data_IF_069558690225
#
_entry.id   IF_069558690225
#
_cell.length_a   1.000
_cell.length_b   1.000
_cell.length_c   1.000
_cell.angle_alpha   90.00
_cell.angle_beta   90.00
_cell.angle_gamma   90.00
#
_symmetry.space_group_name_H-M   'P 1'
#
loop_
_entity.id
_entity.type
_entity.pdbx_description
1 polymer ?
2 non-polymer ?
3 non-polymer ?
4 non-polymer ?
5 water ?
#
# COMPACT_ATOMS: atom_id res chain seq x y z
N UNK A 13 -14.60 -5.71 15.01
CA UNK A 13 -14.26 -5.49 13.57
C UNK A 13 -13.53 -6.70 12.98
N UNK A 14 -14.00 -7.21 11.84
CA UNK A 14 -13.33 -8.37 11.23
C UNK A 14 -11.95 -8.01 10.69
N UNK A 15 -10.92 -8.71 11.16
CA UNK A 15 -9.55 -8.46 10.74
C UNK A 15 -8.99 -9.66 9.97
N UNK A 16 -8.24 -9.38 8.91
CA UNK A 16 -7.65 -10.45 8.10
C UNK A 16 -6.12 -10.51 8.21
N UNK A 17 -5.58 -11.70 7.96
CA UNK A 17 -4.14 -11.92 7.99
C UNK A 17 -3.53 -11.33 6.72
N UNK A 18 -2.47 -10.55 6.89
CA UNK A 18 -1.80 -9.91 5.77
C UNK A 18 -0.91 -10.83 4.96
N UNK A 19 -0.83 -12.09 5.35
CA UNK A 19 -0.02 -13.03 4.56
C UNK A 19 -0.53 -14.43 4.80
N UNK A 20 -0.39 -15.29 3.79
CA UNK A 20 -0.82 -16.68 3.90
C UNK A 20 0.41 -17.57 3.94
N UNK A 21 0.86 -17.89 5.15
CA UNK A 21 2.01 -18.75 5.34
C UNK A 21 3.31 -18.27 4.74
N UNK A 22 3.70 -18.80 3.56
CA UNK A 22 4.94 -18.41 2.89
C UNK A 22 5.01 -16.91 2.66
N UNK A 23 3.87 -16.32 2.31
CA UNK A 23 3.83 -14.89 2.07
C UNK A 23 4.69 -14.49 0.89
N UNK A 24 4.42 -15.09 -0.27
CA UNK A 24 5.17 -14.78 -1.47
C UNK A 24 4.27 -14.06 -2.48
N UNK A 25 2.98 -14.02 -2.19
CA UNK A 25 1.98 -13.38 -3.05
C UNK A 25 0.95 -12.62 -2.21
N UNK A 26 0.30 -11.61 -2.81
CA UNK A 26 -0.71 -10.79 -2.13
C UNK A 26 -1.85 -11.68 -1.67
N UNK A 27 -2.62 -11.21 -0.69
CA UNK A 27 -3.76 -11.99 -0.21
C UNK A 27 -4.99 -11.56 -1.01
N UNK A 28 -4.87 -10.43 -1.71
CA UNK A 28 -5.97 -9.92 -2.51
C UNK A 28 -5.48 -8.84 -3.48
N UNK A 29 -6.17 -8.73 -4.61
CA UNK A 29 -5.85 -7.73 -5.63
C UNK A 29 -7.15 -7.09 -6.05
N UNK A 30 -7.17 -5.76 -6.06
CA UNK A 30 -8.36 -5.03 -6.47
C UNK A 30 -7.98 -4.19 -7.67
N UNK A 31 -8.88 -4.13 -8.64
CA UNK A 31 -8.62 -3.36 -9.84
C UNK A 31 -9.60 -2.20 -9.90
N UNK A 32 -9.11 -1.02 -10.30
CA UNK A 32 -9.97 0.15 -10.37
C UNK A 32 -9.92 0.85 -11.72
N UNK A 33 -11.01 1.55 -12.03
CA UNK A 33 -11.14 2.35 -13.25
C UNK A 33 -10.75 3.76 -12.84
N UNK A 34 -9.59 4.22 -13.29
CA UNK A 34 -9.13 5.55 -12.90
C UNK A 34 -10.03 6.70 -13.31
N UNK A 35 -10.59 6.63 -14.52
CA UNK A 35 -11.48 7.69 -14.97
C UNK A 35 -12.69 7.83 -14.05
N UNK A 36 -13.05 6.76 -13.35
CA UNK A 36 -14.21 6.80 -12.46
C UNK A 36 -13.89 7.19 -11.02
N UNK A 37 -12.61 7.21 -10.67
CA UNK A 37 -12.17 7.55 -9.32
C UNK A 37 -12.59 8.97 -8.91
N UNK A 38 -13.15 9.11 -7.71
CA UNK A 38 -13.55 10.43 -7.21
C UNK A 38 -12.86 10.65 -5.86
N UNK A 39 -12.43 9.54 -5.26
CA UNK A 39 -11.74 9.53 -3.97
C UNK A 39 -10.40 8.85 -4.23
N UNK A 40 -9.31 9.47 -3.81
CA UNK A 40 -8.00 8.88 -4.03
C UNK A 40 -7.34 8.32 -2.78
N UNK A 41 -7.97 8.51 -1.63
CA UNK A 41 -7.37 8.03 -0.40
C UNK A 41 -7.64 6.58 -0.03
N UNK A 42 -6.77 6.04 0.81
CA UNK A 42 -6.92 4.69 1.32
C UNK A 42 -6.57 4.75 2.79
N UNK A 43 -7.26 3.94 3.59
CA UNK A 43 -7.00 3.92 5.02
C UNK A 43 -7.32 2.56 5.61
N UNK A 44 -6.69 2.28 6.74
CA UNK A 44 -6.87 0.99 7.38
C UNK A 44 -6.17 0.96 8.72
N UNK A 45 -6.36 -0.12 9.45
CA UNK A 45 -5.67 -0.28 10.72
C UNK A 45 -4.86 -1.54 10.54
N UNK A 46 -3.67 -1.53 11.11
CA UNK A 46 -2.76 -2.67 11.01
C UNK A 46 -2.17 -2.93 12.40
N UNK A 47 -1.90 -4.19 12.69
CA UNK A 47 -1.30 -4.59 13.96
C UNK A 47 -0.28 -5.64 13.58
N UNK A 48 0.91 -5.58 14.19
CA UNK A 48 1.94 -6.56 13.86
C UNK A 48 3.17 -6.48 14.77
N UNK A 49 3.94 -7.56 14.79
CA UNK A 49 5.19 -7.64 15.55
C UNK A 49 6.33 -7.79 14.53
N UNK A 50 5.96 -7.86 13.25
CA UNK A 50 6.91 -8.06 12.14
C UNK A 50 7.55 -6.74 11.74
N UNK A 51 8.90 -6.66 11.79
CA UNK A 51 9.54 -5.40 11.40
C UNK A 51 9.72 -5.12 9.90
N UNK A 52 9.48 -6.13 9.06
CA UNK A 52 9.68 -5.96 7.61
C UNK A 52 8.63 -6.66 6.76
N UNK A 53 8.15 -5.99 5.72
CA UNK A 53 7.17 -6.59 4.84
C UNK A 53 6.32 -5.59 4.07
N UNK A 54 5.56 -6.09 3.11
CA UNK A 54 4.70 -5.24 2.30
C UNK A 54 3.30 -5.12 2.90
N UNK A 55 2.85 -3.89 3.13
CA UNK A 55 1.49 -3.70 3.61
C UNK A 55 0.62 -3.68 2.35
N UNK A 56 0.97 -2.85 1.37
CA UNK A 56 0.24 -2.85 0.12
C UNK A 56 1.05 -2.27 -1.03
N UNK A 57 0.69 -2.73 -2.22
CA UNK A 57 1.35 -2.36 -3.45
C UNK A 57 0.28 -1.81 -4.39
N UNK A 58 0.68 -0.90 -5.27
CA UNK A 58 -0.26 -0.33 -6.22
C UNK A 58 0.46 0.02 -7.49
N UNK A 59 -0.22 -0.11 -8.64
CA UNK A 59 0.38 0.24 -9.92
C UNK A 59 -0.66 0.52 -10.98
N UNK A 60 -0.21 1.07 -12.11
CA UNK A 60 -1.07 1.33 -13.26
C UNK A 60 -0.31 0.61 -14.35
N UNK A 61 0.94 0.25 -14.02
CA UNK A 61 1.85 -0.45 -14.92
C UNK A 61 2.98 -1.03 -14.06
N UNK A 62 3.11 -2.36 -14.00
CA UNK A 62 4.18 -2.94 -13.18
C UNK A 62 5.57 -2.54 -13.63
N UNK A 63 5.72 -2.22 -14.91
CA UNK A 63 7.01 -1.81 -15.45
C UNK A 63 7.50 -0.44 -14.96
N UNK A 64 6.71 0.60 -15.20
CA UNK A 64 7.18 1.94 -14.85
C UNK A 64 6.23 2.87 -14.10
N UNK A 65 5.20 2.32 -13.47
CA UNK A 65 4.26 3.16 -12.74
C UNK A 65 3.77 2.40 -11.51
N UNK A 66 4.59 2.35 -10.47
CA UNK A 66 4.19 1.60 -9.28
C UNK A 66 4.53 2.25 -7.94
N UNK A 67 3.93 1.69 -6.89
CA UNK A 67 4.05 2.19 -5.52
C UNK A 67 4.01 1.03 -4.52
N UNK A 68 4.75 1.18 -3.43
CA UNK A 68 4.76 0.17 -2.37
C UNK A 68 4.83 0.84 -1.00
N UNK A 69 3.98 0.40 -0.08
CA UNK A 69 4.00 0.90 1.29
C UNK A 69 4.29 -0.36 2.10
N UNK A 70 5.32 -0.31 2.92
CA UNK A 70 5.65 -1.45 3.74
C UNK A 70 6.31 -1.01 5.02
N UNK A 71 6.95 -1.96 5.69
CA UNK A 71 7.68 -1.69 6.91
C UNK A 71 9.12 -2.17 6.72
N UNK A 72 10.06 -1.43 7.28
CA UNK A 72 11.47 -1.82 7.25
C UNK A 72 11.97 -1.31 8.60
N UNK A 73 12.58 -2.22 9.37
CA UNK A 73 13.06 -1.94 10.72
C UNK A 73 11.91 -1.36 11.52
N UNK A 74 10.72 -1.95 11.34
CA UNK A 74 9.52 -1.53 12.05
C UNK A 74 8.80 -0.27 11.59
N UNK A 75 9.46 0.51 10.74
CA UNK A 75 8.86 1.78 10.32
C UNK A 75 8.36 1.77 8.89
N UNK A 76 7.37 2.63 8.61
CA UNK A 76 6.79 2.76 7.27
C UNK A 76 7.89 3.04 6.26
N UNK A 77 7.77 2.45 5.09
CA UNK A 77 8.67 2.69 3.99
C UNK A 77 7.84 2.77 2.72
N UNK A 78 8.11 3.77 1.90
CA UNK A 78 7.41 3.88 0.63
C UNK A 78 8.44 3.82 -0.47
N UNK A 79 8.16 3.00 -1.48
CA UNK A 79 8.99 2.99 -2.67
C UNK A 79 8.01 3.41 -3.75
N UNK A 80 8.46 4.29 -4.62
CA UNK A 80 7.59 4.82 -5.66
C UNK A 80 8.41 4.96 -6.92
N UNK A 81 7.82 4.58 -8.04
CA UNK A 81 8.50 4.69 -9.32
C UNK A 81 7.51 5.09 -10.41
N UNK A 82 7.64 6.32 -10.92
CA UNK A 82 6.79 6.78 -12.01
C UNK A 82 7.53 7.80 -12.87
N UNK A 83 6.83 8.38 -13.84
CA UNK A 83 7.44 9.36 -14.74
C UNK A 83 8.09 10.56 -14.03
N UNK A 84 7.51 10.99 -12.91
CA UNK A 84 8.02 12.15 -12.17
C UNK A 84 8.97 11.86 -11.02
N UNK A 85 8.85 10.71 -10.39
CA UNK A 85 9.73 10.45 -9.26
C UNK A 85 10.09 8.98 -9.07
N UNK A 86 11.23 8.76 -8.44
CA UNK A 86 11.72 7.41 -8.15
C UNK A 86 12.37 7.53 -6.78
N UNK A 87 11.78 6.89 -5.78
CA UNK A 87 12.30 7.06 -4.45
C UNK A 87 12.07 5.89 -3.50
N UNK A 88 12.89 5.89 -2.45
CA UNK A 88 12.83 4.89 -1.37
C UNK A 88 12.96 5.74 -0.11
N UNK A 89 11.87 5.84 0.64
CA UNK A 89 11.85 6.68 1.82
C UNK A 89 11.21 6.08 3.06
N UNK A 90 11.91 6.16 4.18
CA UNK A 90 11.39 5.66 5.45
C UNK A 90 10.93 6.83 6.31
N UNK A 91 9.90 6.65 7.13
CA UNK A 91 9.36 7.72 7.96
C UNK A 91 8.39 7.21 9.03
N UNK A 92 8.09 8.05 10.00
CA UNK A 92 7.15 7.67 11.04
C UNK A 92 7.74 6.83 12.14
N UNK A 93 6.96 6.55 13.20
CA UNK A 93 7.40 5.75 14.33
C UNK A 93 7.35 4.28 13.97
N UNK A 94 7.92 3.43 14.82
CA UNK A 94 7.85 1.99 14.58
C UNK A 94 6.38 1.60 14.76
N UNK A 95 5.92 0.64 13.97
CA UNK A 95 4.53 0.20 14.09
C UNK A 95 4.47 -1.27 14.47
N UNK A 96 5.64 -1.89 14.67
CA UNK A 96 5.71 -3.31 15.02
C UNK A 96 5.75 -3.55 16.52
N UNK A 97 4.85 -2.87 17.21
CA UNK A 97 4.72 -2.94 18.66
C UNK A 97 3.48 -3.71 19.08
N UNK A 98 2.90 -4.47 18.16
CA UNK A 98 1.72 -5.24 18.48
C UNK A 98 0.44 -4.47 18.77
N UNK A 99 0.42 -3.16 18.55
CA UNK A 99 -0.78 -2.37 18.79
C UNK A 99 -1.46 -2.03 17.46
N UNK A 100 -2.75 -1.73 17.50
CA UNK A 100 -3.48 -1.35 16.30
C UNK A 100 -3.06 0.05 15.90
N UNK A 101 -2.75 0.23 14.62
CA UNK A 101 -2.37 1.55 14.16
C UNK A 101 -3.21 2.00 12.98
N UNK A 102 -3.72 3.22 13.04
CA UNK A 102 -4.51 3.77 11.96
C UNK A 102 -3.55 4.32 10.90
N UNK A 103 -3.75 3.93 9.64
CA UNK A 103 -2.92 4.41 8.53
C UNK A 103 -3.74 4.96 7.37
N UNK A 104 -3.30 6.11 6.87
CA UNK A 104 -3.93 6.77 5.74
C UNK A 104 -2.91 7.18 4.67
N UNK A 105 -3.23 6.88 3.41
CA UNK A 105 -2.39 7.25 2.28
C UNK A 105 -3.28 8.01 1.32
N UNK A 106 -2.88 9.23 0.98
CA UNK A 106 -3.73 10.01 0.12
C UNK A 106 -2.98 10.94 -0.80
N UNK A 107 -3.69 11.40 -1.82
CA UNK A 107 -3.14 12.33 -2.78
C UNK A 107 -3.60 13.71 -2.35
N UNK A 108 -2.69 14.68 -2.40
CA UNK A 108 -3.02 16.04 -2.04
C UNK A 108 -2.28 16.84 -3.12
N UNK A 109 -2.98 17.23 -4.17
CA UNK A 109 -2.31 17.96 -5.24
C UNK A 109 -1.32 17.02 -5.93
N UNK A 110 -0.07 17.44 -6.09
CA UNK A 110 0.92 16.57 -6.73
C UNK A 110 1.67 15.71 -5.68
N UNK A 111 1.16 15.69 -4.45
CA UNK A 111 1.81 14.96 -3.35
C UNK A 111 1.13 13.70 -2.86
N UNK A 112 1.93 12.82 -2.25
CA UNK A 112 1.42 11.60 -1.64
C UNK A 112 1.68 11.82 -0.15
N UNK A 113 0.62 11.73 0.62
CA UNK A 113 0.68 11.97 2.05
C UNK A 113 0.46 10.68 2.84
N UNK A 114 1.22 10.52 3.90
CA UNK A 114 1.08 9.34 4.74
C UNK A 114 0.81 9.81 6.15
N UNK A 115 -0.32 9.39 6.71
CA UNK A 115 -0.67 9.74 8.08
C UNK A 115 -0.72 8.48 8.91
N UNK A 116 -0.17 8.58 10.12
CA UNK A 116 -0.13 7.47 11.05
C UNK A 116 -0.75 7.93 12.36
N UNK A 117 -1.74 7.15 12.82
CA UNK A 117 -2.48 7.45 14.04
C UNK A 117 -2.92 8.90 14.13
N UNK A 118 -3.47 9.39 13.02
CA UNK A 118 -3.95 10.76 12.98
C UNK A 118 -2.91 11.84 12.69
N UNK A 119 -1.62 11.48 12.68
CA UNK A 119 -0.58 12.48 12.43
C UNK A 119 0.12 12.32 11.08
N UNK A 120 0.32 13.44 10.38
CA UNK A 120 1.02 13.40 9.12
C UNK A 120 2.49 13.08 9.48
N UNK A 121 3.07 12.05 8.89
CA UNK A 121 4.46 11.71 9.18
C UNK A 121 5.33 11.81 7.94
N UNK A 122 4.71 11.95 6.78
CA UNK A 122 5.48 12.01 5.57
C UNK A 122 4.67 12.57 4.41
N UNK A 123 5.28 13.49 3.67
CA UNK A 123 4.64 14.08 2.50
C UNK A 123 5.64 14.05 1.35
N UNK A 124 5.36 13.22 0.34
CA UNK A 124 6.25 13.13 -0.81
C UNK A 124 5.67 14.10 -1.83
N UNK A 125 6.38 15.21 -2.04
CA UNK A 125 5.90 16.26 -2.95
C UNK A 125 6.42 16.15 -4.35
N UNK A 126 5.62 16.66 -5.29
CA UNK A 126 5.95 16.68 -6.70
C UNK A 126 6.19 15.28 -7.27
N UNK A 127 5.37 14.30 -6.87
CA UNK A 127 5.58 12.96 -7.39
C UNK A 127 4.55 12.43 -8.39
N UNK A 128 3.43 13.13 -8.57
CA UNK A 128 2.42 12.64 -9.49
C UNK A 128 1.51 13.69 -10.11
N UNK A 129 1.05 13.41 -11.32
CA UNK A 129 0.14 14.30 -12.01
C UNK A 129 -1.21 13.67 -11.69
N UNK A 130 -2.33 14.27 -12.12
CA UNK A 130 -3.66 13.70 -11.83
C UNK A 130 -3.76 12.22 -12.20
N UNK A 131 -4.37 11.42 -11.32
CA UNK A 131 -4.54 9.99 -11.57
C UNK A 131 -5.51 9.77 -12.72
N UNK A 132 -6.74 10.26 -12.54
CA UNK A 132 -7.77 10.13 -13.57
C UNK A 132 -7.21 10.38 -14.96
N UNK A 133 -6.33 11.38 -15.08
CA UNK A 133 -5.71 11.70 -16.36
C UNK A 133 -4.55 10.75 -16.64
N UNK A 134 -3.63 11.16 -17.50
CA UNK A 134 -2.49 10.33 -17.85
C UNK A 134 -2.92 8.90 -18.19
N UNK A 136 -2.70 4.68 -18.62
CA UNK A 136 -2.86 4.25 -17.24
C UNK A 136 -4.33 4.36 -16.84
N UNK A 137 -5.22 3.73 -17.62
CA UNK A 137 -6.64 3.82 -17.26
C UNK A 137 -7.03 2.92 -16.08
N UNK A 138 -6.18 1.95 -15.76
CA UNK A 138 -6.46 1.03 -14.66
C UNK A 138 -5.40 0.99 -13.55
N UNK A 139 -5.86 1.01 -12.30
CA UNK A 139 -4.98 0.92 -11.13
C UNK A 139 -5.25 -0.38 -10.38
N UNK A 140 -4.19 -1.09 -10.01
CA UNK A 140 -4.31 -2.33 -9.24
C UNK A 140 -3.75 -2.08 -7.83
N UNK A 141 -4.43 -2.60 -6.81
CA UNK A 141 -3.98 -2.50 -5.42
C UNK A 141 -3.86 -3.94 -4.90
N UNK A 142 -2.68 -4.32 -4.42
CA UNK A 142 -2.46 -5.66 -3.89
C UNK A 142 -2.11 -5.55 -2.40
N UNK A 143 -2.74 -6.38 -1.58
CA UNK A 143 -2.49 -6.34 -0.15
C UNK A 143 -1.51 -7.41 0.28
N UNK A 144 -0.55 -7.04 1.14
CA UNK A 144 0.41 -8.00 1.65
C UNK A 144 1.36 -8.65 0.66
N UNK A 145 1.52 -8.03 -0.50
CA UNK A 145 2.40 -8.59 -1.49
C UNK A 145 2.57 -7.66 -2.66
N UNK A 146 3.49 -8.01 -3.55
CA UNK A 146 3.79 -7.24 -4.74
C UNK A 146 3.24 -7.96 -5.95
N UNK A 147 3.20 -7.27 -7.08
CA UNK A 147 2.74 -7.87 -8.32
C UNK A 147 3.93 -8.08 -9.25
N UNK A 148 5.13 -8.06 -8.67
CA UNK A 148 6.37 -8.35 -9.39
C UNK A 148 7.38 -8.85 -8.36
N UNK A 149 8.44 -9.55 -8.79
CA UNK A 149 9.43 -10.07 -7.84
C UNK A 149 9.99 -9.00 -6.89
N UNK A 150 10.25 -9.37 -5.63
CA UNK A 150 10.79 -8.40 -4.66
C UNK A 150 12.13 -7.83 -5.12
N UNK A 151 12.88 -8.65 -5.85
CA UNK A 151 14.17 -8.27 -6.40
C UNK A 151 14.03 -7.10 -7.35
N UNK A 152 12.80 -6.85 -7.81
CA UNK A 152 12.53 -5.75 -8.74
C UNK A 152 12.26 -4.42 -8.05
N UNK A 153 12.20 -4.44 -6.72
CA UNK A 153 11.98 -3.23 -5.95
C UNK A 153 13.22 -2.34 -6.10
N UNK A 154 13.08 -1.04 -5.85
CA UNK A 154 14.26 -0.20 -5.91
C UNK A 154 15.22 -0.71 -4.83
N UNK A 155 14.66 -1.08 -3.69
CA UNK A 155 15.43 -1.61 -2.58
C UNK A 155 14.66 -2.85 -2.09
N UNK A 156 15.18 -4.03 -2.42
CA UNK A 156 14.51 -5.26 -2.00
C UNK A 156 14.31 -5.38 -0.50
N UNK A 157 13.23 -6.05 -0.13
CA UNK A 157 12.96 -6.39 1.26
C UNK A 157 12.19 -7.71 1.13
N UNK A 158 11.96 -8.41 2.24
CA UNK A 158 11.22 -9.67 2.20
C UNK A 158 9.77 -9.25 2.41
N UNK A 159 8.93 -9.42 1.38
CA UNK A 159 7.50 -9.05 1.39
C UNK A 159 6.57 -9.59 2.46
N UNK A 160 6.80 -10.81 2.92
CA UNK A 160 5.92 -11.39 3.94
C UNK A 160 5.75 -10.52 5.17
N UNK A 161 4.53 -10.10 5.44
CA UNK A 161 4.27 -9.30 6.62
C UNK A 161 3.27 -10.04 7.51
N UNK A 162 3.75 -10.53 8.65
CA UNK A 162 2.93 -11.25 9.60
C UNK A 162 2.15 -10.26 10.45
N UNK A 163 1.00 -9.84 9.95
CA UNK A 163 0.20 -8.88 10.69
C UNK A 163 -1.26 -8.96 10.34
N UNK A 164 -2.05 -8.12 11.00
CA UNK A 164 -3.47 -8.11 10.76
C UNK A 164 -3.93 -6.78 10.21
N UNK A 165 -4.95 -6.87 9.37
CA UNK A 165 -5.52 -5.72 8.71
C UNK A 165 -7.01 -5.69 8.98
N UNK A 166 -7.55 -4.50 9.21
CA UNK A 166 -8.97 -4.36 9.45
C UNK A 166 -9.41 -2.94 9.11
N UNK A 167 -10.72 -2.73 9.03
CA UNK A 167 -11.29 -1.42 8.73
C UNK A 167 -10.63 -0.74 7.53
N UNK A 168 -10.37 -1.51 6.48
CA UNK A 168 -9.73 -0.99 5.29
C UNK A 168 -10.71 -0.43 4.27
N UNK A 169 -10.29 0.65 3.63
CA UNK A 169 -11.08 1.33 2.62
C UNK A 169 -10.06 1.67 1.53
N UNK A 170 -10.32 1.23 0.31
CA UNK A 170 -9.38 1.45 -0.78
C UNK A 170 -9.91 2.34 -1.91
N UNK A 171 -9.28 3.50 -2.08
CA UNK A 171 -9.68 4.44 -3.13
C UNK A 171 -11.19 4.67 -3.17
N UNK A 172 -11.76 4.53 -4.37
CA UNK A 172 -13.19 4.73 -4.54
C UNK A 172 -13.86 3.42 -4.95
N UNK A 173 -14.64 2.86 -4.03
CA UNK A 173 -15.36 1.61 -4.26
C UNK A 173 -16.20 1.66 -5.54
N UNK A 174 -16.82 2.81 -5.79
CA UNK A 174 -17.64 2.97 -6.98
C UNK A 174 -16.81 2.85 -8.24
N UNK A 175 -15.49 2.85 -8.11
CA UNK A 175 -14.62 2.73 -9.27
C UNK A 175 -13.94 1.36 -9.33
N UNK A 176 -14.22 0.52 -8.35
CA UNK A 176 -13.62 -0.81 -8.30
C UNK A 176 -14.19 -1.69 -9.43
N UNK A 177 -13.30 -2.21 -10.27
CA UNK A 177 -13.71 -3.06 -11.38
C UNK A 177 -13.86 -4.51 -10.94
N UNK A 178 -12.93 -4.97 -10.11
CA UNK A 178 -12.97 -6.34 -9.60
C UNK A 178 -11.99 -6.55 -8.46
N UNK A 179 -12.13 -7.70 -7.81
CA UNK A 179 -11.29 -8.09 -6.69
C UNK A 179 -11.06 -9.59 -6.77
N UNK A 180 -9.82 -10.00 -6.53
CA UNK A 180 -9.45 -11.40 -6.56
C UNK A 180 -8.72 -11.77 -5.28
N UNK A 181 -8.56 -13.07 -5.09
CA UNK A 181 -7.84 -13.61 -3.95
C UNK A 181 -7.18 -14.89 -4.45
N UNK A 182 -5.84 -14.94 -4.48
CA UNK A 182 -5.11 -16.13 -4.93
C UNK A 182 -5.56 -17.36 -4.14
N UNK A 183 -5.92 -17.12 -2.89
CA UNK A 183 -6.38 -18.16 -2.00
C UNK A 183 -7.62 -17.63 -1.27
N UNK A 184 -7.69 -17.84 0.04
CA UNK A 184 -8.84 -17.36 0.80
C UNK A 184 -8.42 -16.57 2.04
N UNK A 185 -9.05 -15.41 2.23
CA UNK A 185 -8.74 -14.54 3.37
C UNK A 185 -8.87 -15.26 4.70
N UNK A 186 -7.85 -15.14 5.54
CA UNK A 186 -7.84 -15.76 6.86
C UNK A 186 -8.10 -14.73 7.95
N UNK A 187 -8.94 -15.10 8.91
CA UNK A 187 -9.30 -14.21 10.01
C UNK A 187 -8.27 -14.18 11.14
N UNK A 188 -8.12 -13.01 11.76
CA UNK A 188 -7.21 -12.85 12.89
C UNK A 188 -8.00 -13.10 14.17
N UNK A 189 -8.79 -14.17 14.14
CA UNK A 189 -9.63 -14.57 15.27
C UNK A 189 -9.66 -16.09 15.39
X LIG B 1 8.17 -10.03 7.62
X LIG C 1 2.88 5.78 -16.96
X LIG D 1 -2.49 7.25 -4.27
X LIG D 1 -1.56 6.05 -4.61
X LIG D 1 -0.12 7.52 -6.25
X LIG D 1 0.46 7.65 -7.70
X LIG D 1 1.36 6.44 -8.05
X LIG D 1 0.50 5.14 -7.91
X LIG D 1 1.39 4.03 -8.53
X LIG D 1 2.19 4.81 -9.64
X LIG D 1 1.74 6.28 -9.53
X LIG D 1 2.65 6.49 -7.18
X LIG D 1 -0.38 6.03 -3.56
X LIG D 1 -3.19 7.09 -2.88
X LIG D 1 -3.98 5.75 -2.86
X LIG D 1 -3.08 4.53 -3.16
X LIG D 1 -2.41 4.70 -4.55
X LIG D 1 -1.50 3.49 -4.89
X LIG D 1 -0.89 3.65 -6.30
X LIG D 1 -0.06 4.96 -6.46
X LIG D 1 -0.95 6.21 -6.07
X LIG D 1 -4.63 5.60 -1.58
X LIG D 1 0.63 6.51 -10.49
#
# INVERSE_FOLDING_TARGET
LRPVLPTQSAHDPPAVHLSNGPGQEPIAVMTFDLTKITKTSSSFEVRTWDPEGVIFYGDTNPKDDWFMLGLRDGRPEIQLHNHWAQLTVGAGPRLDDGRWHQVEVKMEGDSVLLEVDGEEVLRLRQVSGPLTSKRHPIMRIALGGLLFPASNLRLPLVPALDGCLRRDSWLDKQAEISASAPTSLRSCD
CA CA
ZN ZN
AON C1 C10 C11 C12 C13 C14 C15 C16 C17 C18 C19 C2 C3 C4 C5 C6 C7 C8 C9 O3 O17
#
